data_IF_663728077908
#
_entry.id   IF_663728077908
#
_cell.length_a   1.000
_cell.length_b   1.000
_cell.length_c   1.000
_cell.angle_alpha   90.00
_cell.angle_beta   90.00
_cell.angle_gamma   90.00
#
_symmetry.space_group_name_H-M   'P 1'
#
loop_
_entity.id
_entity.type
_entity.pdbx_description
1 polymer ?
#
# COMPACT_ATOMS: atom_id res chain seq x y z
N UNK A 1 -16.27 -8.46 -14.73
CA UNK A 1 -15.09 -7.74 -15.32
C UNK A 1 -15.24 -7.01 -14.53
N UNK A 2 -14.15 -6.07 -13.70
CA UNK A 2 -13.98 -5.25 -12.39
C UNK A 2 -14.10 -3.91 -13.63
N UNK A 3 -14.56 -3.08 -12.55
CA UNK A 3 -14.64 -1.81 -13.08
C UNK A 3 -13.64 -0.88 -12.74
N UNK A 4 -12.64 -0.26 -12.68
CA UNK A 4 -11.67 0.86 -12.29
C UNK A 4 -12.42 1.86 -11.42
N UNK A 5 -11.94 1.98 -10.43
CA UNK A 5 -12.72 3.08 -10.20
C UNK A 5 -11.57 4.64 -10.20
N UNK A 6 -12.33 5.68 -10.02
CA UNK A 6 -11.54 6.87 -10.84
C UNK A 6 -10.47 7.43 -10.21
N UNK A 7 -10.05 6.61 -9.33
CA UNK A 7 -8.76 7.01 -8.17
C UNK A 7 -7.98 5.73 -8.49
N UNK A 8 -7.92 5.25 -9.07
CA UNK A 8 -7.13 4.33 -9.74
C UNK A 8 -6.19 4.38 -10.34
N UNK A 9 -4.94 4.76 -9.84
CA UNK A 9 -3.82 5.12 -9.93
C UNK A 9 -2.86 4.12 -11.37
N UNK A 10 -3.26 3.02 -11.14
CA UNK A 10 -2.04 2.01 -11.88
C UNK A 10 -3.27 1.04 -12.53
N UNK A 11 -2.29 -0.03 -13.02
CA UNK A 11 -2.95 -1.16 -13.35
C UNK A 11 -3.21 -2.09 -12.12
N UNK A 12 -3.09 -2.08 -11.35
CA UNK A 12 -3.26 -3.23 -10.52
C UNK A 12 -4.02 -3.02 -9.94
N UNK A 13 -4.85 -4.38 -9.89
CA UNK A 13 -6.28 -4.48 -8.96
C UNK A 13 -5.93 -5.70 -8.24
N UNK A 14 -6.11 -5.31 -6.72
CA UNK A 14 -6.13 -5.64 -5.45
C UNK A 14 -6.53 -7.21 -5.61
N UNK A 15 -5.88 -8.30 -5.22
CA UNK A 15 -6.69 -9.75 -5.09
C UNK A 15 -7.16 -9.46 -3.87
N UNK A 16 -7.65 -10.89 -3.56
CA UNK A 16 -8.70 -10.79 -2.37
C UNK A 16 -7.43 -11.23 -1.34
N UNK A 17 -5.72 -11.81 -1.30
CA UNK A 17 -5.42 -11.97 -0.25
C UNK A 17 -4.88 -10.26 -0.11
N UNK A 18 -4.00 -9.36 -0.90
CA UNK A 18 -4.21 -7.99 -0.61
C UNK A 18 -5.17 -7.35 0.52
N UNK A 19 -6.63 -7.30 0.39
CA UNK A 19 -7.55 -7.19 0.72
C UNK A 19 -7.56 -7.67 1.94
N UNK A 20 -7.49 -8.88 1.92
CA UNK A 20 -6.96 -9.83 3.88
C UNK A 20 -6.24 -8.96 4.16
N UNK A 21 -4.83 -8.65 3.59
CA UNK A 21 -3.60 -8.73 3.96
C UNK A 21 -3.80 -6.68 4.81
N UNK A 22 -4.62 -6.22 3.80
CA UNK A 22 -4.99 -4.49 4.36
C UNK A 22 -5.60 -4.52 5.68
N UNK A 23 -6.87 -5.39 5.65
CA UNK A 23 -7.80 -5.10 6.67
C UNK A 23 -7.47 -5.73 7.72
N UNK A 24 -6.12 -7.13 8.27
CA UNK A 24 -5.17 -6.75 9.18
C UNK A 24 -4.70 -6.27 9.23
N UNK A 25 -4.01 -5.42 8.61
CA UNK A 25 -2.91 -4.25 9.03
C UNK A 25 -3.77 -3.09 9.44
N UNK A 26 -5.02 -2.65 8.81
CA UNK A 26 -5.65 -1.74 9.72
C UNK A 26 -6.34 -1.87 10.84
N UNK A 27 -6.56 -3.23 10.92
CA UNK A 27 -7.14 -3.35 12.47
C UNK A 27 -6.03 -3.41 13.31
N UNK A 28 -4.78 -3.63 13.31
CA UNK A 28 -3.82 -3.67 14.22
C UNK A 28 -2.91 -2.00 13.90
N UNK A 29 -3.54 -1.40 13.33
CA UNK A 29 -2.70 -0.37 13.65
C UNK A 29 -1.85 0.19 12.30
N UNK A 30 -1.82 -0.52 11.20
CA UNK A 30 -0.63 -0.29 10.68
C UNK A 30 -1.30 -0.33 9.19
N UNK A 31 -1.01 1.68 8.69
CA UNK A 31 -1.82 2.27 7.40
C UNK A 31 -0.47 2.52 6.49
N UNK A 32 -0.79 2.36 5.71
CA UNK A 32 0.73 2.68 4.43
C UNK A 32 -0.32 3.34 3.39
N UNK A 33 0.23 4.39 3.56
CA UNK A 33 -0.62 5.61 2.28
C UNK A 33 0.42 6.42 1.14
N UNK A 34 -0.15 6.35 0.19
CA UNK A 34 0.85 6.94 -1.03
C UNK A 34 1.36 8.23 -0.51
N UNK A 35 1.42 8.97 -1.10
CA UNK A 35 2.05 10.05 -0.83
C UNK A 35 2.57 10.51 -2.03
N UNK A 36 2.03 11.43 -3.08
CA UNK A 36 3.10 12.61 -4.10
C UNK A 36 4.26 12.91 -4.04
N UNK A 37 5.16 13.05 -4.24
CA UNK A 37 5.89 13.87 -4.14
C UNK A 37 6.24 14.56 -5.54
N UNK A 38 5.96 13.97 -6.58
CA UNK A 38 6.28 15.15 -8.08
C UNK A 38 5.37 14.24 -9.10
N UNK A 39 5.67 15.05 -10.16
CA UNK A 39 4.86 14.21 -10.80
C UNK A 39 5.17 13.05 -10.98
N UNK A 40 4.80 11.75 -10.90
CA UNK A 40 5.25 10.35 -11.52
C UNK A 40 5.88 9.99 -11.02
N UNK A 41 6.04 10.99 -9.42
CA UNK A 41 6.51 9.90 -8.14
C UNK A 41 6.09 10.05 -6.92
N UNK A 42 6.10 8.81 -5.82
CA UNK A 42 5.08 9.01 -5.41
C UNK A 42 5.91 8.16 -3.59
N UNK A 43 6.10 8.76 -2.57
CA UNK A 43 6.20 7.66 -1.55
C UNK A 43 5.41 7.08 -0.71
N UNK A 44 5.86 6.18 -0.01
CA UNK A 44 5.08 5.58 0.94
C UNK A 44 5.09 5.71 2.07
N UNK A 45 4.14 5.78 2.87
CA UNK A 45 4.09 6.80 4.29
C UNK A 45 3.45 5.28 5.12
N UNK A 46 4.48 4.93 5.88
CA UNK A 46 4.43 3.50 7.20
C UNK A 46 3.81 3.91 8.26
N UNK A 47 2.44 4.08 8.37
CA UNK A 47 2.21 4.35 10.07
C UNK A 47 1.49 3.30 11.34
N UNK A 48 2.55 2.60 11.76
CA UNK A 48 2.73 1.72 12.55
C UNK A 48 2.41 2.05 14.34
N UNK A 49 0.85 2.46 14.54
CA UNK A 49 1.06 2.39 16.00
C UNK A 49 1.78 3.58 16.20
N UNK A 50 1.32 4.82 15.49
CA UNK A 50 1.53 5.72 15.77
C UNK A 50 3.11 6.52 15.03
N UNK A 51 3.94 5.42 14.60
CA UNK A 51 5.06 6.23 14.15
C UNK A 51 4.97 6.06 12.50
N UNK A 52 5.59 6.92 11.82
CA UNK A 52 5.70 7.01 10.39
C UNK A 52 6.79 7.26 10.01
N UNK A 53 7.22 6.04 9.04
CA UNK A 53 8.17 6.04 8.32
C UNK A 53 7.90 5.71 6.97
N UNK A 54 8.47 6.79 6.42
CA UNK A 54 8.95 6.93 4.64
C UNK A 54 9.47 6.15 4.12
N UNK A 55 8.85 5.22 3.13
CA UNK A 55 9.23 3.90 2.24
C UNK A 55 11.07 4.37 1.89
N UNK A 56 12.00 3.74 1.51
CA UNK A 56 13.33 4.59 1.45
C UNK A 56 13.46 4.54 -0.06
N UNK A 57 12.41 4.77 -0.92
CA UNK A 57 12.64 5.54 -2.29
C UNK A 57 11.24 5.78 -2.62
N UNK A 58 11.35 5.82 -3.81
CA UNK A 58 10.17 6.63 -4.36
C UNK A 58 9.51 5.45 -5.60
N UNK A 59 8.40 5.48 -5.62
CA UNK A 59 7.51 4.66 -6.83
C UNK A 59 7.14 5.82 -7.95
N UNK A 60 7.19 4.56 -9.26
CA UNK A 60 5.98 5.32 -10.03
C UNK A 60 4.62 5.17 -10.07
N UNK A 61 3.91 6.04 -10.12
CA UNK A 61 2.55 6.01 -10.33
C UNK A 61 1.65 4.51 -10.79
N UNK A 62 2.14 4.01 -11.33
CA UNK A 62 1.54 2.80 -12.10
C UNK A 62 2.37 1.57 -11.29
N UNK A 63 3.22 1.92 -10.39
CA UNK A 63 3.60 0.71 -9.82
C UNK A 63 2.93 0.86 -8.01
N UNK A 64 3.18 2.03 -7.66
CA UNK A 64 2.48 2.42 -5.95
C UNK A 64 1.75 1.79 -5.24
N UNK A 65 0.79 1.31 -6.22
CA UNK A 65 -0.52 0.87 -5.15
C UNK A 65 0.20 -0.58 -5.46
N UNK A 66 0.87 -1.23 -6.35
CA UNK A 66 0.80 -2.66 -6.05
C UNK A 66 2.29 -2.77 -4.93
N UNK A 67 3.17 -2.08 -4.79
CA UNK A 67 4.11 -2.04 -3.44
C UNK A 67 3.31 -1.58 -2.56
N UNK A 68 2.64 -0.67 -2.63
CA UNK A 68 1.71 -0.70 -0.96
C UNK A 68 1.24 -2.12 -0.53
N UNK A 69 0.19 -2.77 -1.60
CA UNK A 69 0.08 -4.00 -1.05
C UNK A 69 0.93 -4.98 -0.84
N UNK A 70 2.34 -5.00 -1.48
CA UNK A 70 3.05 -5.96 -1.01
C UNK A 70 3.67 -5.48 0.45
N UNK A 71 3.61 -4.56 1.09
CA UNK A 71 3.68 -3.70 2.19
C UNK A 71 2.98 -4.22 3.50
N UNK A 72 1.74 -4.16 2.81
CA UNK A 72 0.48 -5.08 3.73
C UNK A 72 0.24 -6.27 3.66
N UNK A 73 1.12 -6.92 2.70
CA UNK A 73 1.54 -8.42 2.86
C UNK A 73 2.50 -8.51 3.68
N UNK A 74 3.94 -8.02 3.27
CA UNK A 74 5.10 -8.35 4.51
C UNK A 74 4.41 -7.91 5.60
N UNK A 75 4.22 -7.23 6.70
CA UNK A 75 3.56 -7.02 7.93
C UNK A 75 2.12 -8.54 8.06
N UNK A 76 2.01 -8.52 7.53
CA UNK A 76 0.48 -9.65 7.46
C UNK A 76 1.28 -11.21 7.62
N UNK A 77 2.14 -11.37 6.80
CA UNK A 77 2.89 -12.69 6.71
C UNK A 77 3.91 -12.76 7.56
N UNK A 78 4.42 -11.73 8.29
CA UNK A 78 5.33 -11.94 9.27
C UNK A 78 4.60 -12.06 10.51
N UNK A 79 3.52 -11.41 10.54
CA UNK A 79 2.50 -11.93 11.61
C UNK A 79 2.24 -13.13 11.89
N UNK A 80 2.09 -13.69 10.70
CA UNK A 80 1.37 -14.98 10.53
C UNK A 80 2.60 -16.13 10.95
N UNK A 81 3.71 -16.08 10.64
CA UNK A 81 4.34 -17.17 10.53
C UNK A 81 4.24 -17.69 11.62
#
# INVERSE_FOLDING_TARGET
MAKKSPWDMGEYIATDKDNEAYDWCIKNGIKISPTAYSEGAWWLDIENNGIINRSPKKFLKTVVWEKMYEYYKYYYDKHNK
#
